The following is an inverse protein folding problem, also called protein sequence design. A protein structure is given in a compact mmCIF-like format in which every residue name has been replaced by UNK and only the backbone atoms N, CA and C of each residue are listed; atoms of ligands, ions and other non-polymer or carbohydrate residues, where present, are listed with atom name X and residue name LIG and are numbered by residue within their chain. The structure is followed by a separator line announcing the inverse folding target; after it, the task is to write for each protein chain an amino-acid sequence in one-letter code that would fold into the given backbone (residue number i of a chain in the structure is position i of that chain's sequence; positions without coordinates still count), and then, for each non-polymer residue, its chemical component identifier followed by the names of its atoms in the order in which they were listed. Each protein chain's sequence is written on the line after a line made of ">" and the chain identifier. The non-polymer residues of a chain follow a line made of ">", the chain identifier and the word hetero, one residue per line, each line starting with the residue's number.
data_IF_520423761207
#
_entry.id   IF_520423761207
#
_cell.length_a   1.000
_cell.length_b   1.000
_cell.length_c   1.000
_cell.angle_alpha   90.00
_cell.angle_beta   90.00
_cell.angle_gamma   90.00
#
_symmetry.space_group_name_H-M   'P 1'
#
loop_
_entity.id
_entity.type
_entity.pdbx_description
1 polymer ?
#
# COMPACT_ATOMS: atom_id res chain seq x y z
N UNK A 1 -24.99 15.68 15.64
CA UNK A 1 -24.38 15.55 14.47
C UNK A 1 -23.80 14.16 13.83
N UNK A 2 -24.05 13.65 12.63
CA UNK A 2 -23.03 12.69 11.83
C UNK A 2 -21.83 13.09 11.96
N UNK A 3 -20.88 12.34 12.06
CA UNK A 3 -19.52 12.65 12.20
C UNK A 3 -18.83 12.05 10.99
N UNK A 4 -18.09 12.17 9.90
CA UNK A 4 -17.17 11.34 9.28
C UNK A 4 -15.30 12.46 9.29
N UNK A 5 -14.29 11.21 10.09
CA UNK A 5 -13.38 11.76 9.31
C UNK A 5 -12.56 11.37 8.39
N UNK A 6 -11.35 12.34 8.03
CA UNK A 6 -10.96 12.38 6.90
C UNK A 6 -9.03 12.18 7.54
N UNK A 7 -9.13 11.17 6.94
CA UNK A 7 -7.39 10.69 6.78
C UNK A 7 -6.70 11.59 5.42
N UNK A 8 -5.84 12.18 5.53
CA UNK A 8 -4.72 12.81 4.55
C UNK A 8 -3.58 11.99 4.08
N UNK A 9 -3.80 11.17 2.70
CA UNK A 9 -2.45 10.36 1.83
C UNK A 9 -1.49 11.60 1.17
N UNK A 10 -1.39 12.77 0.91
CA UNK A 10 -0.59 13.88 0.07
C UNK A 10 0.68 13.14 0.65
N UNK A 11 1.31 12.67 2.16
CA UNK A 11 2.37 12.62 2.50
C UNK A 11 3.19 11.05 1.79
N UNK A 12 2.27 9.61 1.60
CA UNK A 12 2.04 8.98 1.04
C UNK A 12 1.54 8.14 -0.15
N UNK A 13 0.05 8.02 0.09
CA UNK A 13 -0.69 7.48 -0.85
C UNK A 13 -0.67 8.28 -2.50
N UNK A 14 -1.24 9.35 -2.07
CA UNK A 14 -1.43 9.54 -3.40
C UNK A 14 0.00 10.87 -3.52
N UNK A 15 1.00 10.98 -3.46
CA UNK A 15 2.08 11.04 -3.59
C UNK A 15 2.79 9.83 -4.48
N UNK A 16 2.65 8.49 -3.93
CA UNK A 16 3.16 7.43 -4.57
C UNK A 16 2.47 7.33 -5.63
N UNK A 17 0.62 7.38 -6.09
CA UNK A 17 0.30 7.47 -7.08
C UNK A 17 0.50 8.16 -8.04
N UNK A 18 0.74 9.29 -7.67
CA UNK A 18 1.01 10.95 -8.78
C UNK A 18 2.21 10.89 -9.48
N UNK A 19 3.26 10.26 -8.39
CA UNK A 19 4.76 10.48 -8.66
C UNK A 19 6.05 9.56 -8.15
N UNK A 20 5.08 8.40 -7.97
CA UNK A 20 6.06 7.06 -7.92
C UNK A 20 6.95 7.61 -6.55
N UNK A 21 6.36 8.08 -5.07
CA UNK A 21 6.97 8.61 -3.95
C UNK A 21 8.39 9.41 -4.16
N UNK A 22 8.38 10.43 -5.20
CA UNK A 22 9.29 10.82 -5.67
C UNK A 22 9.40 12.35 -4.84
N UNK A 23 8.26 12.63 -3.91
CA UNK A 23 8.54 13.83 -2.69
C UNK A 23 9.50 14.31 -1.65
N UNK A 24 10.27 14.87 -1.68
CA UNK A 24 11.30 14.72 -0.75
C UNK A 24 10.77 15.68 0.30
N UNK A 25 11.39 15.21 1.58
CA UNK A 25 11.11 16.08 2.93
C UNK A 25 11.38 17.69 2.71
N UNK A 26 12.23 18.49 2.15
CA UNK A 26 12.56 19.13 1.81
C UNK A 26 11.25 20.12 1.28
N UNK A 27 10.44 19.54 0.01
CA UNK A 27 9.23 20.03 -0.53
C UNK A 27 8.10 20.03 0.63
N UNK A 28 8.40 19.65 1.27
CA UNK A 28 7.17 19.61 2.46
C UNK A 28 7.40 19.65 4.12
N UNK A 29 8.41 20.04 4.38
CA UNK A 29 8.63 20.30 5.47
C UNK A 29 8.10 21.82 6.23
N UNK A 30 7.99 22.40 5.52
CA UNK A 30 7.33 23.91 5.95
C UNK A 30 6.31 24.02 6.36
N UNK A 31 5.14 23.14 5.61
CA UNK A 31 3.39 23.14 5.60
C UNK A 31 3.59 22.06 7.05
N UNK A 32 4.18 21.01 7.26
CA UNK A 32 4.05 20.22 8.41
C UNK A 32 3.55 20.51 9.99
N UNK A 33 3.74 21.75 10.45
CA UNK A 33 3.42 22.62 11.52
C UNK A 33 2.02 23.06 11.07
N UNK A 34 1.24 23.65 9.69
CA UNK A 34 0.15 23.94 9.92
C UNK A 34 -0.62 22.87 9.34
N UNK A 35 -0.67 21.44 8.91
CA UNK A 35 -0.51 20.59 9.06
C UNK A 35 -1.65 20.05 9.65
N UNK A 36 -0.39 19.98 11.25
CA UNK A 36 -0.71 19.46 12.49
C UNK A 36 -2.28 20.14 13.13
N UNK A 37 -2.40 21.64 12.59
CA UNK A 37 -3.80 22.13 13.01
C UNK A 37 -4.91 21.88 12.54
N UNK A 38 -4.75 20.88 11.16
CA UNK A 38 -6.10 21.01 10.30
C UNK A 38 -7.39 20.37 10.68
N UNK A 39 -7.03 19.03 11.75
CA UNK A 39 -8.19 18.39 12.49
C UNK A 39 -7.85 17.33 11.62
N UNK A 40 -7.23 16.59 11.12
CA UNK A 40 -6.94 15.33 10.29
C UNK A 40 -7.49 14.16 11.05
N UNK A 41 -7.70 13.18 10.86
CA UNK A 41 -8.16 11.81 11.63
C UNK A 41 -6.68 10.93 11.71
N UNK A 42 -5.75 11.38 10.63
CA UNK A 42 -4.59 10.58 10.79
C UNK A 42 -3.93 11.66 9.25
N UNK A 43 -2.59 11.51 9.43
CA UNK A 43 -1.95 12.15 8.21
C UNK A 43 -0.90 10.54 7.74
N UNK A 44 -0.99 9.96 6.46
CA UNK A 44 -0.44 8.61 6.18
C UNK A 44 0.88 9.28 5.29
N UNK A 45 1.96 8.79 6.23
CA UNK A 45 3.58 9.81 5.64
C UNK A 45 4.40 8.72 5.75
N UNK A 46 4.21 7.22 5.88
CA UNK A 46 4.91 6.31 5.79
C UNK A 46 4.68 4.58 5.70
N UNK A 47 5.58 4.35 4.51
CA UNK A 47 5.24 2.92 3.95
C UNK A 47 6.30 2.55 3.41
N UNK A 48 6.03 1.18 2.48
CA UNK A 48 7.16 0.33 1.86
C UNK A 48 8.01 1.47 0.76
N UNK A 49 7.13 1.68 0.18
CA UNK A 49 7.71 1.97 -1.21
C UNK A 49 8.06 3.67 -0.94
N UNK A 50 7.65 4.33 0.21
CA UNK A 50 8.08 5.91 1.37
C UNK A 50 9.90 5.50 1.69
N UNK A 51 9.76 4.13 2.28
CA UNK A 51 10.72 3.62 2.59
C UNK A 51 12.05 3.82 1.57
N UNK A 52 11.59 2.74 0.45
CA UNK A 52 12.77 2.41 -0.27
C UNK A 52 12.85 3.68 -1.12
N UNK A 53 12.10 4.63 -1.40
CA UNK A 53 12.58 5.79 -1.92
C UNK A 53 13.30 6.91 -1.48
N UNK A 54 13.12 6.97 -0.34
CA UNK A 54 13.93 7.70 0.37
C UNK A 54 15.73 7.58 0.56
N UNK A 55 15.43 5.72 0.34
CA UNK A 55 16.97 5.02 0.02
C UNK A 55 17.57 5.31 -1.34
N UNK A 56 16.56 5.17 -1.96
CA UNK A 56 17.40 4.51 -3.71
C UNK A 56 17.30 5.75 -4.19
N UNK A 57 16.09 6.94 -3.96
CA UNK A 57 16.44 8.40 -5.15
C UNK A 57 16.48 9.07 -4.17
N UNK A 58 15.74 9.34 -3.23
CA UNK A 58 15.87 11.12 -2.68
C UNK A 58 17.22 10.94 -1.52
N UNK A 59 18.18 10.56 -1.21
CA UNK A 59 19.35 10.55 -0.75
C UNK A 59 18.38 11.03 0.68
N UNK A 60 17.43 10.41 1.54
CA UNK A 60 16.87 10.48 2.81
C UNK A 60 16.90 9.50 3.68
N UNK A 61 17.34 9.80 4.83
CA UNK A 61 17.30 8.60 6.28
C UNK A 61 15.67 8.59 6.21
N UNK A 62 15.16 7.17 5.69
CA UNK A 62 13.66 6.86 6.35
C UNK A 62 13.19 7.12 7.27
N UNK A 63 14.17 6.83 8.83
CA UNK A 63 13.67 6.75 9.78
C UNK A 63 13.68 8.15 10.92
N UNK A 64 14.87 9.23 10.15
CA UNK A 64 14.80 10.46 10.44
C UNK A 64 13.88 11.65 9.64
N UNK A 65 13.38 10.76 8.29
CA UNK A 65 12.72 11.29 7.97
C UNK A 65 11.07 11.66 8.71
N UNK A 66 10.81 10.38 9.47
CA UNK A 66 9.52 9.56 10.12
C UNK A 66 9.51 10.85 11.46
N UNK A 67 10.98 10.86 11.88
CA UNK A 67 11.10 11.76 13.26
C UNK A 67 11.17 12.90 12.91
N UNK A 68 11.39 13.49 12.06
CA UNK A 68 11.28 15.30 11.62
C UNK A 68 9.97 15.39 11.51
N UNK A 69 8.64 14.76 10.55
CA UNK A 69 7.40 15.02 10.23
C UNK A 69 7.08 14.17 11.95
N UNK A 70 7.28 13.53 12.56
CA UNK A 70 6.57 13.77 14.18
C UNK A 70 6.87 14.67 15.04
N UNK A 71 8.18 15.22 14.61
CA UNK A 71 8.69 16.61 15.39
C UNK A 71 7.72 17.72 14.94
N UNK A 72 7.63 17.82 13.70
CA UNK A 72 6.26 18.88 13.61
C UNK A 72 5.05 18.76 13.27
N UNK A 73 4.36 17.48 13.74
CA UNK A 73 3.15 17.18 13.85
C UNK A 73 3.12 16.51 15.12
N UNK A 74 3.39 17.10 16.39
CA UNK A 74 3.21 16.51 17.82
C UNK A 74 2.20 15.98 18.00
N UNK A 75 0.68 16.58 17.43
CA UNK A 75 -0.60 16.15 17.73
C UNK A 75 -1.54 15.76 17.09
N UNK A 76 -0.80 15.36 15.59
CA UNK A 76 -1.94 14.52 14.54
C UNK A 76 -1.15 13.54 14.54
N UNK A 77 -2.14 12.00 14.70
CA UNK A 77 -1.97 10.81 14.48
C UNK A 77 -0.98 10.66 12.88
N UNK A 78 0.24 10.12 13.33
CA UNK A 78 0.51 9.65 11.96
C UNK A 78 0.91 8.11 11.68
N UNK A 79 0.19 8.10 10.41
CA UNK A 79 -0.22 6.76 9.44
C UNK A 79 0.81 5.85 8.89
N UNK A 80 1.06 4.69 9.07
CA UNK A 80 1.97 4.17 7.98
C UNK A 80 1.08 2.96 7.23
N UNK A 81 1.16 2.09 5.93
CA UNK A 81 0.86 1.39 5.29
C UNK A 81 1.90 -0.14 5.53
N UNK A 82 1.67 -1.44 6.16
CA UNK A 82 2.29 -1.97 6.46
C UNK A 82 1.67 -3.58 6.03
N UNK A 83 2.60 -4.04 5.34
CA UNK A 83 2.35 -5.30 4.22
C UNK A 83 2.60 -6.32 5.35
N UNK A 84 2.02 -6.75 6.73
CA UNK A 84 2.27 -7.67 7.38
C UNK A 84 3.65 -8.64 7.57
N UNK A 85 3.25 -9.96 7.21
CA UNK A 85 4.94 -10.83 7.15
C UNK A 85 6.06 -9.69 5.93
N UNK A 86 5.05 -9.17 5.12
CA UNK A 86 5.79 -8.71 4.46
C UNK A 86 6.85 -7.59 4.67
N UNK A 87 6.01 -6.76 5.52
CA UNK A 87 6.91 -5.14 6.51
C UNK A 87 6.55 -4.69 4.68
N UNK A 88 8.00 -3.71 4.55
CA UNK A 88 7.99 -3.17 3.55
C UNK A 88 7.97 -3.69 1.94
N UNK A 89 8.20 -5.14 2.14
CA UNK A 89 8.87 -5.61 0.88
C UNK A 89 7.29 -6.56 0.26
N UNK A 90 8.17 -7.70 -0.37
CA UNK A 90 7.85 -8.51 -1.53
C UNK A 90 7.72 -9.96 -1.14
N UNK A 91 9.02 -10.45 0.04
CA UNK A 91 9.41 -11.80 0.93
C UNK A 91 8.69 -11.29 1.81
N UNK A 92 8.70 -12.73 2.64
CA UNK A 92 8.39 -12.89 4.07
C UNK A 92 9.20 -12.67 4.81
N UNK A 93 9.46 -12.07 6.43
CA UNK A 93 10.29 -12.09 7.30
C UNK A 93 10.41 -12.90 8.14
N UNK A 94 10.57 -13.15 9.20
CA UNK A 94 10.88 -14.04 9.96
C UNK A 94 9.64 -13.18 11.04
N UNK A 95 9.49 -13.68 12.46
CA UNK A 95 8.48 -13.04 13.42
C UNK A 95 9.20 -11.97 13.95
N UNK A 96 10.71 -12.39 14.39
CA UNK A 96 11.60 -11.48 15.23
C UNK A 96 11.88 -10.00 14.53
N UNK A 97 12.16 -10.39 13.37
CA UNK A 97 12.13 -8.89 12.04
C UNK A 97 10.98 -8.18 12.24
N UNK A 98 9.70 -8.90 11.97
CA UNK A 98 8.16 -8.00 11.95
C UNK A 98 8.17 -7.31 13.13
N UNK A 99 8.22 -8.19 14.65
CA UNK A 99 8.11 -7.80 15.73
C UNK A 99 9.40 -6.51 15.95
N UNK A 100 10.45 -6.40 16.04
CA UNK A 100 11.41 -5.48 15.85
C UNK A 100 11.20 -4.31 15.12
N UNK A 101 10.75 -4.62 13.84
CA UNK A 101 10.16 -3.63 12.68
C UNK A 101 8.71 -2.62 13.72
N UNK A 102 7.94 -3.40 13.62
CA UNK A 102 6.88 -2.68 14.57
C UNK A 102 7.16 -1.61 15.92
N UNK A 103 7.95 -2.47 17.01
CA UNK A 103 8.96 -1.56 17.85
C UNK A 103 9.41 -0.20 17.02
N UNK A 104 10.24 -0.56 16.27
CA UNK A 104 10.95 0.33 15.72
C UNK A 104 10.06 1.63 15.11
N UNK A 105 8.95 1.39 14.43
CA UNK A 105 7.85 2.10 13.85
C UNK A 105 7.41 2.80 14.98
N UNK A 106 6.55 2.61 15.81
CA UNK A 106 6.26 3.04 17.09
C UNK A 106 6.74 4.24 17.66
N UNK A 107 8.24 3.19 18.32
CA UNK A 107 9.21 4.54 18.64
C UNK A 107 9.51 5.57 18.26
N UNK A 108 9.68 5.42 16.52
CA UNK A 108 9.83 6.54 15.59
C UNK A 108 8.69 7.44 15.43
N UNK A 109 7.50 7.06 15.99
CA UNK A 109 6.15 7.82 16.06
C UNK A 109 5.32 7.65 15.11
N UNK A 110 5.06 6.71 14.96
CA UNK A 110 3.78 5.96 14.08
C UNK A 110 3.11 5.59 15.22
N UNK A 111 1.40 6.21 14.50
CA UNK A 111 0.88 6.01 15.90
C UNK A 111 -0.33 5.21 14.80
N UNK A 112 -0.52 4.93 14.08
CA UNK A 112 -1.58 3.95 13.14
C UNK A 112 -0.94 3.23 12.40
N UNK A 113 -0.93 2.00 12.24
CA UNK A 113 0.09 0.44 12.12
C UNK A 113 -1.40 0.10 10.76
N UNK A 114 -1.48 0.55 9.97
CA UNK A 114 -2.88 -0.02 9.00
C UNK A 114 -2.20 -1.15 8.38
N UNK A 115 -2.45 -2.35 8.92
CA UNK A 115 -2.01 -3.79 8.55
C UNK A 115 -2.73 -4.37 7.34
N UNK A 116 -2.04 -5.21 6.22
CA UNK A 116 -2.72 -5.95 5.43
C UNK A 116 -1.73 -7.19 5.07
N UNK A 117 -2.31 -7.94 4.14
CA UNK A 117 -1.98 -8.96 3.58
C UNK A 117 -2.26 -9.11 2.28
N UNK A 118 -1.36 -9.26 1.38
CA UNK A 118 -2.12 -9.05 -0.24
C UNK A 118 -3.15 -10.26 -0.93
N UNK A 119 -3.21 -11.01 -0.27
CA UNK A 119 -3.92 -12.16 -0.14
C UNK A 119 -5.47 -12.31 0.58
N UNK A 120 -5.21 -11.37 1.61
CA UNK A 120 -5.93 -11.28 2.66
C UNK A 120 -6.24 -12.60 3.50
N UNK A 121 -5.13 -13.04 4.01
CA UNK A 121 -4.65 -14.76 4.68
C UNK A 121 -4.18 -13.35 6.01
N UNK A 122 -5.45 -13.63 6.91
CA UNK A 122 -5.05 -12.79 8.26
C UNK A 122 -4.51 -13.71 9.11
N UNK A 123 -3.67 -15.11 8.96
CA UNK A 123 -2.15 -15.18 9.78
C UNK A 123 -0.95 -14.78 9.48
N UNK A 124 -0.93 -13.66 8.52
CA UNK A 124 0.51 -13.48 8.21
C UNK A 124 0.17 -11.95 8.40
N UNK A 125 -0.63 -11.24 9.45
CA UNK A 125 -1.01 -9.96 9.69
C UNK A 125 -0.78 -10.45 11.15
N UNK A 126 -1.02 -11.06 11.83
CA UNK A 126 -1.76 -11.37 13.16
C UNK A 126 0.49 -11.39 13.89
N UNK A 127 1.46 -11.80 13.46
CA UNK A 127 2.38 -11.13 14.17
C UNK A 127 2.66 -9.60 14.46
N UNK A 128 2.37 -8.81 12.80
CA UNK A 128 2.06 -7.58 13.12
C UNK A 128 1.41 -6.58 14.42
N UNK A 129 0.12 -7.44 14.21
CA UNK A 129 -1.01 -6.71 15.50
C UNK A 129 -0.74 -7.21 16.69
N UNK A 130 0.39 -8.80 17.01
CA UNK A 130 0.83 -8.68 18.64
C UNK A 130 2.03 -7.88 18.58
N UNK A 131 2.81 -7.67 18.23
CA UNK A 131 4.16 -6.62 18.33
C UNK A 131 3.46 -4.74 18.80
N UNK A 132 2.11 -4.76 17.44
CA UNK A 132 1.05 -3.54 17.58
C UNK A 132 0.79 -3.31 18.89
N UNK A 133 -0.04 -4.21 19.71
CA UNK A 133 -0.25 -4.13 21.00
C UNK A 133 0.46 -4.15 22.00
N UNK A 134 1.89 -4.68 21.89
CA UNK A 134 2.62 -5.23 22.70
C UNK A 134 3.49 -3.66 23.22
N UNK A 135 3.56 -2.77 21.71
CA UNK A 135 4.72 -1.82 21.91
C UNK A 135 3.83 -0.88 21.76
N UNK A 136 2.28 -0.69 22.25
CA UNK A 136 1.68 0.43 21.96
C UNK A 136 1.75 1.59 23.23
N UNK A 137 1.42 2.83 22.50
CA UNK A 137 1.15 3.95 23.48
C UNK A 137 -0.31 3.85 23.59
N UNK A 138 -0.88 5.21 24.11
CA UNK A 138 -2.11 5.51 24.54
C UNK A 138 -2.27 6.07 22.98
N UNK A 139 -1.58 6.76 21.88
CA UNK A 139 -2.21 6.51 20.79
C UNK A 139 -2.29 5.56 19.97
N UNK A 140 -1.36 4.65 20.07
CA UNK A 140 -1.22 3.48 19.31
C UNK A 140 -3.10 2.84 18.96
N UNK A 141 -2.90 2.55 17.23
CA UNK A 141 -3.93 2.13 16.78
C UNK A 141 -3.73 1.04 15.69
N UNK A 142 -4.41 -0.14 15.81
CA UNK A 142 -4.14 -1.45 14.99
C UNK A 142 -5.39 -1.23 14.06
N UNK A 143 -5.28 -1.03 12.86
CA UNK A 143 -5.72 -0.66 11.38
C UNK A 143 -5.55 -1.93 11.08
N UNK A 144 -6.61 -2.68 11.13
CA UNK A 144 -7.38 -4.44 9.98
C UNK A 144 -7.00 -3.71 8.58
N UNK A 145 -7.00 -4.15 7.42
CA UNK A 145 -6.81 -3.32 6.45
C UNK A 145 -6.91 -4.73 5.65
N UNK A 146 -8.05 -4.56 4.93
CA UNK A 146 -9.14 -6.06 4.05
C UNK A 146 -8.58 -5.13 2.29
N UNK A 147 -7.70 -6.11 1.49
CA UNK A 147 -7.51 -5.58 0.06
C UNK A 147 -9.05 -5.80 -0.56
N UNK A 148 -9.28 -5.14 -1.13
CA UNK A 148 -10.62 -5.15 -1.80
C UNK A 148 -10.68 -5.60 -3.39
N UNK A 149 -11.37 -6.34 -3.51
CA UNK A 149 -11.54 -6.62 -5.32
C UNK A 149 -12.57 -7.35 -5.54
N UNK A 150 -12.84 -7.80 -6.44
CA UNK A 150 -14.37 -8.39 -7.25
C UNK A 150 -14.15 -9.66 -8.21
N UNK A 151 -14.84 -10.86 -7.96
CA UNK A 151 -14.65 -11.90 -8.19
C UNK A 151 -15.83 -12.83 -7.71
N UNK A 152 -16.16 -13.85 -8.09
CA UNK A 152 -17.18 -14.91 -7.83
C UNK A 152 -17.01 -15.45 -6.17
N UNK A 153 -15.81 -14.80 -5.73
CA UNK A 153 -15.45 -15.63 -4.41
C UNK A 153 -15.81 -14.58 -3.53
N UNK A 154 -15.00 -12.84 -3.86
CA UNK A 154 -15.28 -12.08 -2.81
C UNK A 154 -16.68 -11.66 -3.18
N UNK A 155 -17.62 -12.34 -2.48
CA UNK A 155 -19.05 -11.55 -1.69
C UNK A 155 -18.98 -10.77 -0.96
N UNK A 156 -20.69 -10.12 -0.44
CA UNK A 156 -20.63 -9.08 0.72
C UNK A 156 -20.62 -10.19 1.76
N UNK A 157 -21.04 -11.27 1.89
CA UNK A 157 -20.76 -12.22 3.09
C UNK A 157 -19.34 -12.35 2.82
N UNK A 158 -18.63 -12.47 2.43
CA UNK A 158 -16.98 -13.08 2.46
C UNK A 158 -16.18 -11.96 2.64
N UNK A 159 -16.46 -10.62 2.79
CA UNK A 159 -16.32 -9.16 3.12
C UNK A 159 -16.63 -9.52 4.57
N UNK A 160 -17.94 -9.65 5.06
CA UNK A 160 -18.55 -9.72 6.14
C UNK A 160 -17.67 -10.30 7.42
N UNK A 161 -17.65 -12.10 6.46
CA UNK A 161 -16.74 -12.85 7.65
C UNK A 161 -15.49 -12.56 8.20
N UNK A 162 -14.21 -11.68 6.73
CA UNK A 162 -13.35 -11.09 6.94
C UNK A 162 -13.47 -9.89 7.87
N UNK A 163 -14.18 -9.11 7.92
CA UNK A 163 -14.42 -8.46 8.98
C UNK A 163 -14.35 -8.68 10.69
N UNK A 164 -15.73 -9.69 10.47
CA UNK A 164 -15.88 -10.48 12.02
C UNK A 164 -14.43 -10.92 12.57
N UNK A 165 -13.41 -11.96 11.72
CA UNK A 165 -12.31 -12.18 11.95
C UNK A 165 -11.55 -11.15 12.29
N UNK A 166 -10.99 -9.55 11.81
CA UNK A 166 -10.25 -8.62 11.97
C UNK A 166 -10.95 -8.46 13.76
N UNK A 167 -12.03 -8.05 13.56
CA UNK A 167 -12.80 -8.01 14.95
C UNK A 167 -12.31 -8.51 16.24
N UNK A 168 -12.37 -9.98 15.64
CA UNK A 168 -12.12 -11.21 16.79
C UNK A 168 -10.74 -11.44 16.92
N UNK A 169 -9.59 -10.79 16.11
CA UNK A 169 -8.57 -10.66 16.38
C UNK A 169 -8.21 -9.78 17.38
N UNK A 170 -8.99 -8.58 17.46
CA UNK A 170 -8.47 -7.92 18.33
C UNK A 170 -7.86 -6.07 17.28
N UNK A 171 -8.54 -6.19 16.06
CA UNK A 171 -7.94 -4.56 15.71
C UNK A 171 -8.96 -3.92 16.39
N UNK A 172 -8.37 -2.66 16.54
CA UNK A 172 -9.18 -1.18 17.11
C UNK A 172 -10.06 -0.58 15.56
N UNK A 173 -9.45 -1.19 14.26
CA UNK A 173 -10.22 -0.17 13.31
C UNK A 173 -10.24 -1.12 12.08
N UNK A 174 -11.03 -1.37 11.15
CA UNK A 174 -11.53 -1.77 9.97
C UNK A 174 -11.16 -1.26 8.77
N UNK A 175 -10.16 -1.16 7.89
CA UNK A 175 -9.94 -0.63 6.08
C UNK A 175 -10.66 -1.54 5.61
N UNK A 176 -11.51 -1.23 4.23
CA UNK A 176 -11.43 -1.33 3.20
C UNK A 176 -10.91 -0.41 2.30
N UNK A 177 -10.22 -1.49 1.77
CA UNK A 177 -8.81 -0.99 0.58
C UNK A 177 -9.29 -1.38 -0.88
N UNK A 178 -9.76 -0.25 -1.52
CA UNK A 178 -10.42 -0.08 -3.12
C UNK A 178 -8.67 0.16 -4.16
N UNK A 179 -8.07 -0.26 -4.06
CA UNK A 179 -6.69 0.12 -4.72
C UNK A 179 -6.92 0.62 -5.98
N UNK A 180 -7.59 -0.42 -6.53
CA UNK A 180 -8.02 -0.04 -8.15
C UNK A 180 -9.39 1.03 -8.60
N UNK A 181 -9.95 1.57 -7.07
CA UNK A 181 -11.23 2.12 -7.42
C UNK A 181 -12.48 1.50 -8.03
N UNK A 182 -12.61 0.78 -7.87
CA UNK A 182 -13.29 -0.16 -8.66
C UNK A 182 -14.50 -0.49 -7.96
N UNK A 183 -14.99 -0.10 -6.52
CA UNK A 183 -15.65 -0.49 -5.66
C UNK A 183 -17.25 0.34 -6.13
N UNK A 184 -17.95 0.14 -6.45
CA UNK A 184 -19.23 1.18 -7.27
C UNK A 184 -19.94 1.65 -6.33
N UNK A 185 -21.08 2.54 -5.89
CA UNK A 185 -21.75 3.01 -5.07
C UNK A 185 -22.70 1.95 -4.59
N UNK A 186 -22.85 1.22 -5.45
CA UNK A 186 -24.23 -0.19 -5.44
C UNK A 186 -23.52 -0.84 -4.30
N UNK A 187 -22.15 -1.43 -3.99
CA UNK A 187 -21.67 -2.44 -3.87
C UNK A 187 -20.67 -1.77 -2.41
N UNK A 188 -20.62 -0.52 -2.24
CA UNK A 188 -20.29 0.03 -1.30
C UNK A 188 -21.32 0.33 -0.01
N UNK A 189 -22.89 0.54 -0.84
CA UNK A 189 -23.94 0.63 0.12
C UNK A 189 -24.31 -0.60 0.52
N UNK A 190 -24.10 -1.71 -0.06
CA UNK A 190 -24.53 -2.98 0.73
C UNK A 190 -22.95 -3.47 1.52
N UNK A 191 -22.24 -3.43 0.91
CA UNK A 191 -20.91 -3.89 2.12
C UNK A 191 -20.80 -3.15 3.03
N UNK A 192 -21.14 -1.93 3.42
CA UNK A 192 -21.03 -1.21 4.77
C UNK A 192 -22.00 -1.52 5.73
N UNK A 193 -23.12 -1.61 4.82
CA UNK A 193 -24.40 -1.99 5.75
C UNK A 193 -23.83 -3.48 6.54
N UNK A 194 -24.17 -4.43 5.29
CA UNK A 194 -23.98 -5.70 5.97
C UNK A 194 -22.29 -5.99 7.14
N UNK A 195 -21.16 -5.05 6.64
CA UNK A 195 -20.47 -5.14 7.63
C UNK A 195 -20.82 -4.39 9.42
N UNK A 196 -21.78 -3.36 9.00
CA UNK A 196 -21.99 -2.46 10.51
C UNK A 196 -22.83 -3.49 11.14
N UNK A 197 -23.45 -4.43 10.63
CA UNK A 197 -24.75 -4.96 11.49
C UNK A 197 -23.71 -5.86 11.91
N UNK A 198 -22.88 -6.18 11.16
CA UNK A 198 -22.18 -7.58 12.22
C UNK A 198 -21.00 -7.27 12.63
N UNK A 199 -19.89 -5.66 12.97
CA UNK A 199 -19.40 -6.00 13.36
C UNK A 199 -19.60 -4.56 14.57
N UNK A 200 -20.37 -4.01 14.63
CA UNK A 200 -21.11 -2.76 15.15
C UNK A 200 -20.62 -1.46 15.28
N UNK A 201 -19.86 -1.49 16.82
CA UNK A 201 -19.21 -0.22 17.10
C UNK A 201 -17.96 -0.03 16.35
N UNK A 202 -17.33 -1.04 15.89
CA UNK A 202 -16.02 -0.85 15.58
C UNK A 202 -15.59 0.39 14.38
N UNK A 203 -14.61 1.19 14.17
CA UNK A 203 -14.69 1.73 13.50
C UNK A 203 -14.49 1.59 11.71
N UNK A 204 -15.12 1.83 10.96
CA UNK A 204 -15.02 1.54 9.40
C UNK A 204 -14.12 2.56 8.39
N UNK A 205 -13.27 2.08 7.72
CA UNK A 205 -12.68 3.37 6.86
C UNK A 205 -12.34 2.85 5.39
N UNK A 206 -12.98 3.67 4.79
CA UNK A 206 -13.30 3.22 3.18
C UNK A 206 -11.56 3.93 2.62
N UNK A 207 -10.93 3.24 1.73
CA UNK A 207 -9.53 3.69 1.17
C UNK A 207 -10.45 3.62 -0.48
N UNK A 208 -10.36 4.71 -1.24
CA UNK A 208 -10.45 4.13 -2.64
C UNK A 208 -9.69 5.07 -3.24
N UNK A 209 -9.32 4.82 -4.24
CA UNK A 209 -8.86 6.00 -5.98
C UNK A 209 -9.55 6.19 -7.01
N UNK A 210 -9.48 7.38 -7.10
CA UNK A 210 -10.63 7.84 -8.28
C UNK A 210 -9.96 7.52 -9.77
N UNK A 211 -9.55 6.40 -10.02
CA UNK A 211 -9.03 5.39 -11.21
C UNK A 211 -10.11 5.22 -12.45
N UNK A 212 -11.39 5.12 -11.83
CA UNK A 212 -12.30 4.65 -12.48
C UNK A 212 -13.58 5.97 -12.58
N UNK A 213 -13.85 7.07 -11.82
CA UNK A 213 -14.30 8.14 -11.82
C UNK A 213 -15.58 8.03 -10.66
N UNK A 214 -15.65 6.65 -10.47
CA UNK A 214 -16.58 6.11 -9.12
C UNK A 214 -16.39 6.90 -7.84
N UNK A 215 -15.22 6.84 -7.62
CA UNK A 215 -15.02 7.19 -6.19
C UNK A 215 -15.57 8.34 -5.17
N UNK A 216 -15.89 9.03 -5.87
CA UNK A 216 -16.98 10.63 -4.98
C UNK A 216 -18.33 9.94 -4.88
N UNK A 217 -18.89 9.20 -5.99
CA UNK A 217 -20.28 8.53 -5.72
C UNK A 217 -20.33 7.43 -4.63
N UNK A 218 -19.01 6.88 -4.70
CA UNK A 218 -18.37 5.57 -3.59
C UNK A 218 -18.33 5.88 -2.38
N UNK A 219 -17.74 6.66 -2.01
CA UNK A 219 -17.64 7.74 -0.61
C UNK A 219 -18.57 8.16 -0.06
N UNK A 220 -19.50 8.67 -1.17
CA UNK A 220 -21.10 9.18 -0.40
C UNK A 220 -22.33 8.69 -0.32
N UNK A 221 -21.96 7.10 -0.95
CA UNK A 221 -23.35 6.21 -0.86
C UNK A 221 -22.43 5.17 0.97
N UNK A 222 -20.88 4.86 1.05
CA UNK A 222 -19.96 4.81 1.96
C UNK A 222 -20.70 5.11 3.03
N UNK A 223 -20.28 6.91 3.34
CA UNK A 223 -20.80 7.78 4.21
C UNK A 223 -22.19 7.45 4.56
N UNK A 224 -23.36 7.49 3.22
CA UNK A 224 -24.26 7.32 3.82
C UNK A 224 -24.60 5.86 4.46
N UNK A 225 -24.09 4.83 4.37
CA UNK A 225 -24.09 3.46 4.95
C UNK A 225 -23.76 3.03 6.34
N UNK A 226 -22.89 4.70 6.85
CA UNK A 226 -22.20 4.36 8.19
C UNK A 226 -20.56 3.93 7.97
N UNK A 227 -20.03 4.44 6.95
CA UNK A 227 -18.51 4.51 7.41
C UNK A 227 -18.23 5.88 8.17
N UNK A 228 -17.04 5.54 8.98
CA UNK A 228 -16.39 6.59 9.80
C UNK A 228 -15.53 7.49 9.30
N UNK A 229 -14.79 7.04 9.01
CA UNK A 229 -13.21 7.62 8.77
C UNK A 229 -13.23 7.10 6.54
N UNK A 230 -12.98 8.21 5.94
CA UNK A 230 -12.26 7.93 4.59
C UNK A 230 -10.86 8.34 4.26
N UNK A 231 -9.97 7.87 3.55
CA UNK A 231 -8.85 8.82 3.28
C UNK A 231 -8.92 9.20 2.00
N UNK A 232 -8.68 10.24 1.97
CA UNK A 232 -8.66 11.74 0.89
C UNK A 232 -7.20 12.51 0.48
N UNK A 233 -6.78 13.20 -0.38
CA UNK A 233 -5.67 14.24 -0.87
C UNK A 233 -6.59 15.24 -0.67
N UNK A 234 -5.13 15.95 -0.42
CA UNK A 234 -5.18 17.68 -0.66
C UNK A 234 -5.69 17.93 -1.96
N UNK A 235 -6.86 19.07 -2.96
CA UNK A 235 -6.95 19.29 -3.95
C UNK A 235 -6.30 18.76 -5.13
N UNK A 236 -5.00 19.47 -4.67
CA UNK A 236 -3.94 19.19 -5.74
C UNK A 236 -2.92 18.08 -5.68
N UNK A 237 -3.24 17.51 -5.16
CA UNK A 237 -2.76 16.09 -4.97
C UNK A 237 -4.30 14.89 -5.32
N UNK A 238 -5.15 15.20 -5.54
CA UNK A 238 -6.18 14.28 -6.01
C UNK A 238 -6.22 13.93 -6.92
N UNK A 239 -7.48 12.97 -7.26
CA UNK A 239 -8.48 12.46 -8.56
C UNK A 239 -7.36 12.12 -9.23
N UNK A 240 -7.24 11.43 -10.37
CA UNK A 240 -6.62 10.38 -10.52
C UNK A 240 -6.62 9.01 -10.48
N UNK A 241 -4.72 8.84 -10.70
CA UNK A 241 -5.17 7.64 -9.76
C UNK A 241 -4.79 8.13 -8.15
N UNK A 242 -5.08 9.04 -7.60
CA UNK A 242 -4.84 9.71 -6.89
C UNK A 242 -6.51 9.01 -5.78
N UNK A 243 -6.37 10.00 -4.53
CA UNK A 243 -7.45 9.71 -4.17
C UNK A 243 -8.69 11.32 -3.83
N UNK A 244 -9.92 10.87 -3.37
CA UNK A 244 -10.61 12.15 -3.49
C UNK A 244 -10.05 13.38 -3.03
N UNK A 245 -10.66 14.37 -3.10
CA UNK A 245 -10.16 15.45 -2.79
C UNK A 245 -10.77 15.78 -1.41
N UNK A 246 -9.52 16.08 -0.17
CA UNK A 246 -10.41 16.58 1.39
C UNK A 246 -10.70 17.62 0.83
N UNK A 247 -10.66 19.18 0.41
CA UNK A 247 -11.53 19.90 0.71
C UNK A 247 -12.75 19.43 -0.27
N UNK A 248 -12.97 18.91 -1.55
CA UNK A 248 -14.16 18.84 -2.05
C UNK A 248 -14.98 18.11 -1.32
N UNK A 249 -14.73 17.25 -0.25
CA UNK A 249 -15.53 16.29 0.82
C UNK A 249 -15.60 17.13 1.82
N UNK A 250 -14.68 17.90 2.31
CA UNK A 250 -15.25 19.01 3.46
C UNK A 250 -16.23 19.90 2.92
N UNK A 251 -15.91 20.36 1.90
CA UNK A 251 -17.49 20.87 1.70
C UNK A 251 -18.84 20.75 1.12
N UNK A 252 -18.86 19.49 0.46
CA UNK A 252 -19.79 18.52 -0.25
C UNK A 252 -20.44 18.10 1.46
N UNK A 253 -19.50 17.63 2.14
CA UNK A 253 -20.31 16.70 3.82
C UNK A 253 -20.82 18.03 4.31
N UNK A 254 -20.42 19.21 4.77
CA UNK A 254 -20.72 20.67 5.17
C UNK A 254 -22.47 20.74 4.27
N UNK A 255 -22.64 20.61 3.44
CA UNK A 255 -24.03 21.02 2.87
C UNK A 255 -24.70 19.73 3.21
N UNK A 256 -24.27 18.37 3.55
CA UNK A 256 -25.25 17.41 4.25
C UNK A 256 -25.62 17.44 5.65
N UNK A 257 -24.71 18.57 6.23
CA UNK A 257 -24.54 19.02 7.69
C UNK A 257 -24.02 17.44 8.28
N UNK A 258 -22.99 17.26 7.68
CA UNK A 258 -22.10 16.17 8.59
C UNK A 258 -20.78 16.85 8.47
N UNK A 259 -20.52 16.41 10.08
CA UNK A 259 -18.97 16.86 10.24
C UNK A 259 -17.67 16.57 10.00
N UNK A 260 -16.75 16.97 9.36
CA UNK A 260 -15.36 16.41 9.42
C UNK A 260 -14.53 16.43 10.23
N UNK A 261 -14.78 18.00 10.79
CA UNK A 261 -13.51 18.30 11.95
C UNK A 261 -12.59 18.66 11.42
N UNK A 262 -12.50 19.05 10.53
CA UNK A 262 -11.66 19.75 9.61
C UNK A 262 -11.44 21.05 9.58
N UNK A 263 -10.42 21.74 10.35
CA UNK A 263 -10.19 23.73 9.60
C UNK A 263 -10.33 23.84 8.61
N UNK A 264 -11.04 24.70 8.17
CA UNK A 264 -11.62 25.17 6.45
C UNK A 264 -9.81 25.79 6.31
N UNK A 265 -9.67 26.42 6.67
CA UNK A 265 -8.48 27.81 6.54
C UNK A 265 -7.29 27.23 6.74
N UNK A 266 -7.01 26.09 7.41
CA UNK A 266 -5.81 24.92 7.21
C UNK A 266 -5.60 24.19 5.97
N UNK A 267 -6.62 23.52 5.74
CA UNK A 267 -6.96 22.83 4.65
C UNK A 267 -7.13 23.40 3.71
N UNK A 268 -7.15 25.03 3.33
CA UNK A 268 -7.03 25.78 1.95
C UNK A 268 -5.47 26.05 2.25
N UNK A 269 -5.02 26.46 3.14
CA UNK A 269 -3.30 26.81 3.04
C UNK A 269 -2.85 25.62 2.75
N UNK A 270 -3.06 24.44 3.12
CA UNK A 270 -2.18 23.27 2.82
C UNK A 270 -2.22 23.15 1.31
N UNK A 271 -3.27 23.33 0.74
CA UNK A 271 -3.71 23.21 -0.79
C UNK A 271 -3.03 24.39 -1.39
N UNK A 272 -3.23 24.97 -1.52
CA UNK A 272 -2.41 26.61 -2.05
C UNK A 272 -0.56 26.00 -1.71
N UNK A 273 0.00 25.44 -1.01
CA UNK A 273 1.13 25.90 -0.49
C UNK A 273 1.92 24.28 -1.28
N UNK A 274 0.59 23.47 -1.62
CA UNK A 274 1.16 22.46 -2.57
C UNK A 274 0.77 22.29 -3.65
N UNK A 275 0.10 23.85 -4.35
CA UNK A 275 0.06 24.24 -6.02
C UNK A 275 1.11 23.78 -6.18
N UNK A 276 2.19 25.15 -6.12
CA UNK A 276 3.43 25.76 -6.56
C UNK A 276 4.34 24.50 -6.86
N UNK A 277 3.98 23.06 -5.97
CA UNK A 277 5.01 21.99 -6.05
C UNK A 277 4.72 20.71 -6.82
N UNK A 278 3.17 20.77 -7.07
CA UNK A 278 2.55 20.04 -7.91
C UNK A 278 2.92 20.51 -9.12
N UNK A 279 3.33 22.11 -9.61
CA UNK A 279 3.22 22.45 -11.19
C UNK A 279 4.24 22.00 -11.28
N UNK A 280 5.81 22.35 -10.49
CA UNK A 280 7.38 21.97 -10.34
C UNK A 280 7.10 20.41 -11.23
N UNK A 281 6.38 19.60 -10.24
CA UNK A 281 6.24 18.11 -10.85
C UNK A 281 5.98 17.78 -12.28
N UNK A 282 4.48 18.51 -12.64
CA UNK A 282 4.04 18.32 -13.87
C UNK A 282 5.26 18.89 -15.12
N UNK A 283 5.67 20.17 -14.80
CA UNK A 283 6.27 20.98 -15.84
C UNK A 283 7.81 19.72 -15.46
N UNK A 284 8.26 19.35 -14.73
CA UNK A 284 9.51 17.91 -15.07
C UNK A 284 9.25 16.66 -16.02
N UNK A 285 7.50 16.73 -16.05
CA UNK A 285 7.19 15.30 -16.21
C UNK A 285 7.16 14.08 -15.25
N UNK A 286 7.42 14.43 -14.04
CA UNK A 286 6.92 13.43 -13.31
C UNK A 286 5.98 13.34 -12.61
N UNK A 287 5.00 14.38 -12.85
CA UNK A 287 3.44 13.60 -12.55
C UNK A 287 3.07 13.75 -14.10
N UNK A 288 2.53 12.71 -14.85
CA UNK A 288 1.89 12.63 -16.10
C UNK A 288 0.57 12.84 -16.53
N UNK A 289 0.51 13.37 -17.36
CA UNK A 289 -1.18 13.62 -18.14
C UNK A 289 -1.89 11.94 -17.60
N UNK A 290 -1.38 11.15 -17.90
CA UNK A 290 -2.29 9.77 -17.80
C UNK A 290 -2.18 9.84 -16.35
N UNK A 291 -1.37 9.62 -15.10
CA UNK A 291 -1.74 9.85 -13.38
C UNK A 291 -2.59 10.74 -13.08
N UNK A 292 -3.34 11.76 -13.73
CA UNK A 292 -4.45 12.68 -13.54
C UNK A 292 -5.50 12.47 -14.23
N UNK A 293 -5.47 11.68 -15.18
CA UNK A 293 -6.92 10.99 -16.37
C UNK A 293 -7.37 9.98 -15.29
N UNK A 294 -9.27 10.00 -16.11
CA UNK A 294 -9.98 8.95 -15.48
C UNK A 294 -9.67 8.10 -16.25
N UNK A 295 -9.60 6.45 -15.76
CA UNK A 295 -9.88 5.58 -17.14
C UNK A 295 -11.00 4.53 -16.79
N UNK A 296 -11.50 4.51 -17.31
CA UNK A 296 -13.35 3.68 -17.19
C UNK A 296 -13.05 2.00 -17.49
N UNK A 297 -12.02 1.88 -18.32
CA UNK A 297 -11.46 1.01 -18.61
C UNK A 297 -11.09 -0.48 -17.84
N UNK A 298 -11.11 0.19 -17.02
CA UNK A 298 -10.78 -0.41 -15.53
C UNK A 298 -12.22 -1.46 -14.91
N UNK A 299 -12.50 -0.49 -15.24
CA UNK A 299 -14.42 -1.32 -15.12
C UNK A 299 -14.90 -2.72 -15.94
N UNK A 300 -14.41 -2.17 -17.22
CA UNK A 300 -14.73 -3.09 -18.24
C UNK A 300 -13.54 -4.59 -17.63
N UNK A 301 -12.31 -4.37 -17.45
CA UNK A 301 -11.38 -5.38 -17.53
C UNK A 301 -11.73 -5.87 -15.78
N UNK A 302 -11.84 -5.06 -14.90
CA UNK A 302 -12.13 -5.63 -13.53
C UNK A 302 -10.05 -5.46 -13.02
N UNK A 303 -9.37 -4.51 -13.66
CA UNK A 303 -8.02 -4.53 -13.29
C UNK A 303 -7.32 -3.41 -12.50
N UNK A 304 -6.91 -3.24 -12.47
CA UNK A 304 -6.13 -1.72 -11.85
C UNK A 304 -5.13 -0.99 -12.65
N UNK A 305 -5.58 0.32 -12.97
CA UNK A 305 -4.49 0.75 -13.80
C UNK A 305 -3.53 0.71 -13.97
N UNK A 306 -2.55 0.91 -12.75
CA UNK A 306 -1.17 0.56 -12.77
C UNK A 306 -1.09 -0.69 -13.46
N UNK A 307 -1.75 -2.00 -13.79
CA UNK A 307 -1.73 -3.33 -13.81
C UNK A 307 -1.61 -3.52 -15.70
N UNK A 308 -2.22 -2.33 -15.96
CA UNK A 308 -2.81 -2.41 -17.44
C UNK A 308 -1.75 -1.60 -18.09
N UNK A 309 -0.92 -0.21 -17.24
CA UNK A 309 -0.10 0.57 -17.79
C UNK A 309 1.05 -0.13 -17.77
N UNK A 310 1.71 -1.12 -16.87
CA UNK A 310 2.31 -2.03 -17.13
C UNK A 310 2.76 -2.85 -18.25
N UNK A 311 1.44 -3.55 -18.38
CA UNK A 311 1.04 -4.38 -19.80
C UNK A 311 1.59 -4.10 -21.10
N UNK A 312 0.60 -2.73 -21.23
CA UNK A 312 0.93 -1.64 -22.18
C UNK A 312 2.61 -1.66 -22.50
N UNK A 313 3.59 -0.90 -21.45
CA UNK A 313 4.66 -0.91 -21.58
C UNK A 313 5.53 -2.00 -21.95
N UNK A 314 5.47 -3.51 -21.28
CA UNK A 314 6.03 -4.47 -21.74
C UNK A 314 5.39 -4.96 -22.70
N UNK A 315 4.52 -5.02 -23.46
CA UNK A 315 3.97 -5.24 -24.55
C UNK A 315 4.93 -4.26 -25.78
N UNK A 316 4.68 -2.91 -25.75
CA UNK A 316 5.59 -2.24 -26.08
C UNK A 316 7.17 -2.21 -26.13
N UNK A 317 7.65 -2.60 -25.50
CA UNK A 317 9.29 -3.31 -25.26
C UNK A 317 9.20 -4.29 -26.50
N UNK A 318 8.39 -5.36 -26.26
CA UNK A 318 8.13 -6.30 -26.65
C UNK A 318 8.03 -6.48 -28.36
N UNK A 319 7.41 -5.15 -28.85
CA UNK A 319 6.84 -4.90 -30.06
C UNK A 319 5.60 -5.69 -30.06
N UNK A 320 5.38 -5.93 -29.36
CA UNK A 320 3.59 -7.25 -29.06
C UNK A 320 2.43 -6.31 -29.10
N UNK A 321 2.17 -5.35 -29.36
CA UNK A 321 0.54 -4.52 -29.00
C UNK A 321 -0.27 -5.31 -29.70
N UNK A 322 -0.30 -6.07 -30.52
CA UNK A 322 -1.69 -6.61 -31.30
C UNK A 322 -1.54 -7.74 -30.65
N UNK A 323 -1.15 -8.06 -29.22
CA UNK A 323 -1.63 -9.03 -27.99
C UNK A 323 -2.35 -8.49 -27.19
N UNK A 324 -2.35 -7.30 -27.36
CA UNK A 324 -3.06 -6.53 -26.02
C UNK A 324 -4.58 -7.13 -25.33
N UNK A 325 -4.95 -6.97 -26.70
CA UNK A 325 -6.46 -7.51 -26.31
C UNK A 325 -6.49 -8.83 -26.17
N UNK A 326 -5.65 -9.90 -26.71
CA UNK A 326 -5.81 -11.16 -26.03
C UNK A 326 -5.30 -11.57 -24.23
N UNK A 327 -4.36 -10.50 -24.10
CA UNK A 327 -3.57 -10.76 -22.99
C UNK A 327 -4.99 -10.48 -21.91
N UNK A 328 -5.47 -9.31 -22.27
CA UNK A 328 -6.43 -8.44 -21.61
C UNK A 328 -7.71 -9.70 -21.06
N UNK A 329 -8.35 -10.75 -21.81
CA UNK A 329 -9.16 -12.09 -22.26
C UNK A 329 -8.26 -13.21 -21.20
N UNK A 330 -7.23 -13.09 -21.29
CA UNK A 330 -7.15 -14.12 -20.38
C UNK A 330 -6.15 -13.92 -19.14
N UNK A 331 -6.27 -12.76 -18.51
CA UNK A 331 -6.37 -12.45 -16.92
C UNK A 331 -7.27 -13.06 -16.43
N UNK A 332 -8.71 -12.80 -16.55
CA UNK A 332 -9.96 -13.65 -15.81
C UNK A 332 -9.39 -15.30 -15.78
N UNK A 333 -8.79 -15.75 -16.74
CA UNK A 333 -8.62 -17.30 -16.75
C UNK A 333 -7.55 -17.45 -15.96
N UNK A 334 -6.09 -16.53 -16.03
CA UNK A 334 -4.74 -16.72 -14.62
C UNK A 334 -5.60 -16.60 -13.36
N UNK A 335 -6.12 -15.51 -13.31
CA UNK A 335 -6.59 -15.37 -12.01
C UNK A 335 -7.71 -16.06 -11.37
N UNK A 336 -8.20 -16.92 -12.60
CA UNK A 336 -9.04 -18.18 -11.93
C UNK A 336 -8.38 -19.19 -11.57
N UNK A 337 -7.25 -19.18 -12.13
CA UNK A 337 -6.54 -20.93 -12.36
C UNK A 337 -5.20 -20.64 -10.45
N UNK A 338 -5.01 -18.93 -10.30
CA UNK A 338 -4.66 -18.85 -9.25
C UNK A 338 -5.62 -19.05 -7.65
N UNK A 339 -6.54 -18.91 -7.78
CA UNK A 339 -8.36 -19.02 -6.92
C UNK A 339 -7.96 -17.72 -6.89
N UNK A 340 -8.12 -16.57 -7.43
CA UNK A 340 -8.94 -15.15 -7.51
C UNK A 340 -7.75 -14.50 -6.52
N UNK A 341 -6.41 -14.67 -6.39
CA UNK A 341 -5.91 -13.35 -5.61
C UNK A 341 -6.71 -11.79 -5.93
N UNK A 342 -6.38 -11.28 -4.91
CA UNK A 342 -7.00 -9.92 -5.35
C UNK A 342 -5.81 -8.96 -5.76
N UNK A 343 -6.31 -8.22 -7.00
CA UNK A 343 -5.28 -7.77 -8.03
C UNK A 343 -4.65 -6.30 -6.95
N UNK A 344 -3.96 -6.57 -6.13
CA UNK A 344 -2.94 -5.85 -5.70
C UNK A 344 -1.50 -6.08 -5.86
N UNK A 345 -0.36 -5.12 -5.32
CA UNK A 345 0.61 -5.45 -5.91
C UNK A 345 1.33 -6.26 -4.71
N UNK A 346 2.10 -7.63 -4.59
CA UNK A 346 2.64 -8.25 -6.31
C UNK A 346 2.02 -9.05 -6.96
N UNK A 347 0.74 -9.04 -5.93
CA UNK A 347 -0.55 -10.81 -7.17
C UNK A 347 -0.59 -9.81 -8.61
N UNK A 348 -0.96 -8.44 -8.77
CA UNK A 348 -1.62 -8.04 -10.12
C UNK A 348 -0.76 -8.29 -11.19
N UNK A 349 0.49 -7.41 -10.82
CA UNK A 349 1.86 -7.94 -11.75
C UNK A 349 2.25 -9.29 -11.81
N UNK A 350 2.06 -10.46 -11.12
CA UNK A 350 1.63 -11.67 -11.43
C UNK A 350 1.52 -12.45 -12.14
N UNK A 351 -0.24 -11.80 -11.86
CA UNK A 351 -1.23 -12.20 -13.24
C UNK A 351 -1.06 -11.74 -14.23
N UNK A 352 -0.32 -10.40 -14.20
CA UNK A 352 -0.45 -9.63 -15.69
C UNK A 352 0.86 -10.16 -16.48
N UNK A 353 1.79 -10.46 -16.13
CA UNK A 353 3.33 -10.68 -16.81
C UNK A 353 2.70 -12.32 -17.17
N UNK A 354 2.04 -12.97 -16.38
CA UNK A 354 1.72 -14.24 -16.78
C UNK A 354 0.54 -14.67 -17.66
N UNK A 355 -0.24 -13.52 -17.88
CA UNK A 355 -1.34 -13.48 -19.12
C UNK A 355 -0.65 -12.73 -20.18
N UNK A 356 0.49 -12.16 -20.25
CA UNK A 356 1.24 -11.69 -21.83
C UNK A 356 1.85 -12.81 -21.82
N UNK A 357 2.76 -13.58 -20.89
CA UNK A 357 3.31 -14.60 -21.12
C UNK A 357 2.94 -15.88 -21.91
N UNK A 358 1.03 -16.27 -21.31
CA UNK A 358 0.55 -17.00 -21.92
C UNK A 358 0.17 -16.75 -23.32
N UNK A 359 0.38 -15.33 -23.56
CA UNK A 359 -0.59 -15.29 -25.00
C UNK A 359 0.54 -14.74 -25.74
N UNK A 360 1.82 -14.84 -26.00
CA UNK A 360 3.02 -14.63 -26.32
C UNK A 360 3.57 -16.05 -26.85
N UNK A 361 3.25 -17.53 -25.93
CA UNK A 361 3.83 -18.22 -26.25
C UNK A 361 2.58 -19.09 -27.13
N UNK A 362 1.72 -18.67 -27.18
CA UNK A 362 0.76 -19.41 -28.14
C UNK A 362 0.15 -20.37 -27.28
N UNK A 363 0.49 -21.02 -25.77
CA UNK A 363 0.31 -22.26 -25.09
C UNK A 363 0.08 -21.83 -23.75
N UNK A 364 -1.06 -21.99 -22.72
CA UNK A 364 -1.37 -21.41 -21.30
C UNK A 364 -0.20 -22.39 -20.72
N UNK A 365 0.39 -21.34 -19.70
CA UNK A 365 1.78 -22.04 -18.85
C UNK A 365 2.67 -22.91 -19.47
N UNK A 366 2.94 -22.49 -20.60
CA UNK A 366 4.14 -23.34 -21.13
C UNK A 366 5.31 -22.39 -20.75
N UNK A 367 5.52 -21.44 -20.14
CA UNK A 367 6.83 -20.97 -19.61
C UNK A 367 5.64 -20.35 -18.06
N UNK A 368 6.33 -20.45 -16.93
CA UNK A 368 5.81 -20.18 -15.94
C UNK A 368 6.67 -19.53 -14.99
N UNK A 369 6.05 -18.28 -14.87
CA UNK A 369 6.36 -17.04 -14.15
C UNK A 369 7.30 -17.64 -12.55
N UNK A 370 8.75 -17.10 -12.56
CA UNK A 370 8.73 -17.43 -10.70
C UNK A 370 8.17 -17.39 -9.69
N UNK A 371 7.93 -15.87 -9.88
CA UNK A 371 6.50 -15.38 -8.88
C UNK A 371 5.57 -16.40 -8.77
N UNK A 372 4.89 -16.62 -10.13
CA UNK A 372 3.43 -18.11 -10.41
C UNK A 372 3.91 -19.37 -9.34
N UNK A 373 5.35 -19.74 -9.25
CA UNK A 373 5.78 -20.89 -8.61
C UNK A 373 5.75 -20.96 -7.61
N UNK A 374 6.22 -19.50 -7.11
CA UNK A 374 6.40 -19.29 -5.52
C UNK A 374 4.80 -19.55 -4.99
N UNK A 375 4.30 -18.77 -5.60
CA UNK A 375 2.43 -18.73 -5.04
C UNK A 375 1.97 -20.04 -5.21
N UNK A 376 2.19 -20.92 -6.01
CA UNK A 376 2.04 -22.38 -5.84
C UNK A 376 2.74 -23.24 -4.93
N UNK A 377 3.63 -23.05 -4.76
CA UNK A 377 4.91 -23.01 -3.12
C UNK A 377 4.58 -23.09 -2.09
N UNK A 378 3.24 -21.85 -2.12
CA UNK A 378 2.67 -21.52 -0.94
C UNK A 378 3.49 -20.41 0.24
N UNK A 379 4.26 -19.66 -0.42
CA UNK A 379 5.40 -18.88 0.08
C UNK A 379 4.34 -17.38 0.15
N UNK A 380 3.52 -17.06 -0.72
CA UNK A 380 2.53 -15.74 -0.36
C UNK A 380 1.04 -16.16 0.86
N UNK A 381 1.04 -17.49 1.24
CA UNK A 381 0.25 -17.47 1.95
C UNK A 381 -0.93 -18.46 1.55
N UNK A 382 -2.45 -18.61 1.82
CA UNK A 382 -2.98 -19.51 1.38
C UNK A 382 -3.82 -18.00 0.05
N UNK A 383 -4.54 -18.66 -0.81
CA UNK A 383 -4.99 -18.65 -1.64
C UNK A 383 -6.44 -18.26 -1.49
N UNK A 384 -7.36 -17.26 -1.86
CA UNK A 384 -9.18 -17.01 -1.45
C UNK A 384 -9.91 -18.09 -1.80
N UNK A 385 -9.68 -19.09 -3.04
CA UNK A 385 -10.08 -20.26 -3.33
C UNK A 385 -9.17 -21.05 -3.78
N UNK A 386 -9.49 -22.23 -4.25
CA UNK A 386 -8.60 -23.70 -4.44
C UNK A 386 -8.23 -22.60 -5.98
N UNK A 387 -6.74 -23.29 -6.21
CA UNK A 387 -6.20 -23.15 -7.30
C UNK A 387 -6.19 -24.34 -8.33
N UNK A 388 -5.64 -24.03 -9.16
CA UNK A 388 -5.87 -25.02 -10.57
C UNK A 388 -4.81 -26.60 -10.20
N UNK A 389 -5.51 -27.60 -9.88
CA UNK A 389 -5.23 -28.91 -9.18
C UNK A 389 -4.09 -29.34 -10.68
N UNK A 390 -4.67 -28.96 -11.67
CA UNK A 390 -3.46 -29.06 -12.91
C UNK A 390 -2.21 -28.50 -12.89
N UNK A 391 -2.18 -27.19 -12.57
CA UNK A 391 -1.24 -26.25 -13.04
C UNK A 391 -0.16 -26.36 -11.60
N UNK A 392 -1.16 -27.27 -10.17
CA UNK A 392 -0.37 -27.54 -8.88
C UNK A 392 0.42 -28.42 -9.24
N UNK A 393 -0.08 -29.31 -9.91
CA UNK A 393 0.53 -30.67 -9.99
C UNK A 393 1.85 -30.53 -11.30
N UNK A 394 1.93 -29.69 -12.07
CA UNK A 394 2.86 -29.05 -13.06
C UNK A 394 4.14 -28.30 -12.41
N UNK A 395 3.63 -27.58 -11.67
CA UNK A 395 5.17 -26.70 -10.38
C UNK A 395 5.13 -27.59 -9.87
N UNK A 396 4.58 -28.30 -9.03
CA UNK A 396 5.33 -28.75 -7.34
C UNK A 396 5.34 -30.08 -7.77
N UNK A 397 4.96 -31.18 -9.08
CA UNK A 397 5.10 -32.93 -9.24
C UNK A 397 3.79 -33.51 -8.42
N UNK A 398 3.63 -34.62 -9.17
CA UNK A 398 2.36 -35.50 -8.62
C UNK A 398 1.96 -35.31 -7.33
N UNK A 399 1.30 -35.44 -6.62
CA UNK A 399 0.72 -35.12 -5.38
C UNK A 399 1.62 -34.22 -4.62
N UNK A 400 2.04 -33.10 -4.89
CA UNK A 400 2.69 -32.32 -4.33
C UNK A 400 2.24 -31.45 -3.78
N UNK A 401 2.27 -30.66 -2.56
CA UNK A 401 1.91 -29.65 -1.94
C UNK A 401 2.13 -28.65 -1.16
N UNK A 402 1.43 -27.36 -1.17
CA UNK A 402 2.37 -26.29 -0.86
C UNK A 402 2.87 -26.08 0.85
N UNK A 403 4.10 -25.59 0.81
CA UNK A 403 3.77 -25.55 2.31
C UNK A 403 3.33 -24.23 2.99
N UNK A 404 3.24 -24.36 4.13
CA UNK A 404 2.70 -23.37 4.53
C UNK A 404 3.85 -22.16 5.06
N UNK A 405 3.78 -21.53 4.70
CA UNK A 405 4.54 -20.27 4.95
C UNK A 405 4.89 -20.09 6.54
N UNK A 406 3.72 -19.54 7.06
CA UNK A 406 3.87 -19.47 8.40
C UNK A 406 4.85 -20.33 8.89
N UNK A 407 5.19 -21.98 9.03
CA UNK A 407 6.21 -22.39 9.92
C UNK A 407 7.31 -21.99 9.53
N UNK A 408 7.91 -21.42 8.32
CA UNK A 408 9.19 -20.55 8.61
C UNK A 408 8.99 -19.54 9.14
N UNK A 409 8.12 -18.91 8.66
CA UNK A 409 7.85 -17.33 9.11
C UNK A 409 8.21 -17.28 10.71
N UNK A 410 6.99 -17.68 11.70
CA UNK A 410 7.14 -17.84 12.83
C UNK A 410 8.41 -18.30 13.47
N UNK A 411 9.65 -18.52 12.63
CA UNK A 411 11.20 -18.68 13.79
C UNK A 411 11.40 -17.26 13.99
N UNK A 412 12.17 -17.36 15.16
CA UNK A 412 12.59 -16.43 16.01
C UNK A 412 14.14 -16.54 16.02
N UNK A 413 14.78 -16.82 15.41
CA UNK A 413 16.53 -17.03 15.40
C UNK A 413 17.42 -15.73 15.68
N UNK A 414 17.50 -14.43 15.36
CA UNK A 414 17.96 -13.53 15.04
C UNK A 414 18.86 -13.24 14.26
N UNK A 415 19.09 -14.35 13.23
CA UNK A 415 20.19 -14.96 12.53
C UNK A 415 20.38 -13.58 11.24
N UNK A 416 18.75 -12.82 11.21
CA UNK A 416 19.02 -11.60 10.02
C UNK A 416 19.55 -10.60 10.97
N UNK A 417 19.57 -10.55 12.01
CA UNK A 417 20.19 -8.79 12.72
C UNK A 417 21.61 -9.55 12.30
N UNK A 418 21.92 -10.78 13.16
CA UNK A 418 23.22 -11.22 12.95
C UNK A 418 23.71 -11.00 11.72
N UNK A 419 23.53 -11.07 10.58
CA UNK A 419 23.77 -11.15 9.05
C UNK A 419 23.82 -9.62 8.99
N UNK A 420 23.04 -9.35 9.11
CA UNK A 420 23.18 -7.65 8.81
C UNK A 420 23.99 -6.70 9.50
N UNK A 421 24.12 -7.14 10.36
CA UNK A 421 24.84 -6.45 11.65
C UNK A 421 26.44 -6.72 10.97
N UNK A 422 26.97 -7.78 10.84
CA UNK A 422 28.05 -8.81 9.85
C UNK A 422 28.38 -7.70 8.43
N UNK A 423 27.18 -7.42 8.02
CA UNK A 423 27.49 -7.27 6.71
C UNK A 423 27.38 -5.71 6.87
N UNK A 424 27.12 -5.14 8.03
CA UNK A 424 27.19 -3.37 7.90
C UNK A 424 28.74 -3.01 8.19
N UNK A 425 28.91 -3.55 9.41
CA UNK A 425 30.49 -2.68 10.19
C UNK A 425 29.73 -2.07 10.76
N UNK A 426 30.93 -1.21 11.10
CA UNK A 426 30.84 0.22 11.18
C UNK A 426 30.20 0.93 10.87
N UNK A 427 28.80 0.85 9.58
CA UNK A 427 28.82 1.87 8.72
C UNK A 427 26.62 1.54 9.71
N UNK A 428 26.90 0.86 10.33
CA UNK A 428 25.56 1.04 11.03
C UNK A 428 25.96 1.73 12.73
N UNK A 429 24.82 2.67 12.68
CA UNK A 429 24.88 3.84 13.54
C UNK A 429 23.63 3.35 14.94
N UNK A 430 22.42 2.97 14.47
CA UNK A 430 21.33 2.33 15.00
C UNK A 430 20.89 1.05 14.93
N UNK A 431 19.70 0.67 15.44
CA UNK A 431 19.13 -0.42 15.26
C UNK A 431 18.54 -0.46 13.96
N UNK A 432 17.89 0.72 13.80
CA UNK A 432 17.50 1.68 12.72
C UNK A 432 18.52 1.21 11.29
N UNK A 433 19.16 1.30 11.16
CA UNK A 433 20.08 1.10 9.90
C UNK A 433 20.27 -0.01 10.11
N UNK A 434 20.57 -1.13 10.90
CA UNK A 434 19.79 -2.57 10.78
C UNK A 434 19.11 -3.45 9.97
N UNK A 435 17.94 -2.39 11.00
CA UNK A 435 16.51 -2.55 9.87
C UNK A 435 16.36 -2.38 8.32
N UNK A 436 17.13 -1.35 8.03
CA UNK A 436 17.17 -0.72 6.97
C UNK A 436 17.64 -1.77 5.86
N UNK A 437 18.51 -2.44 6.32
CA UNK A 437 19.70 -3.22 5.51
C UNK A 437 18.78 -4.38 5.44
N UNK A 438 18.21 -5.30 6.57
CA UNK A 438 17.13 -6.18 6.24
C UNK A 438 16.44 -6.26 5.12
N UNK A 439 15.87 -4.94 5.36
CA UNK A 439 14.34 -4.48 4.55
C UNK A 439 14.71 -4.63 2.96
N UNK A 440 16.45 -3.74 2.79
CA UNK A 440 16.64 -3.60 1.35
C UNK A 440 18.14 -3.19 1.44
N UNK A 441 18.66 -4.26 1.50
CA UNK A 441 20.29 -4.40 1.58
C UNK A 441 21.09 -4.07 0.70
N UNK A 442 21.09 -4.16 -0.74
CA UNK A 442 21.92 -3.43 -1.67
C UNK A 442 21.27 -1.43 -1.51
N UNK A 443 20.15 -0.81 -1.16
CA UNK A 443 20.27 0.47 -1.21
C UNK A 443 20.65 0.85 0.09
N UNK A 444 20.02 0.07 1.36
CA UNK A 444 20.80 0.63 2.33
C UNK A 444 22.32 1.00 2.76
N UNK A 445 22.62 -0.20 1.84
CA UNK A 445 24.46 -0.53 2.01
C UNK A 445 25.07 0.81 1.00
N UNK A 446 24.62 0.87 0.04
CA UNK A 446 25.17 2.42 -0.64
C UNK A 446 25.01 3.79 0.18
N UNK A 447 23.44 4.40 0.78
CA UNK A 447 22.68 5.00 1.69
C UNK A 447 24.14 5.17 2.89
N UNK A 448 24.28 4.13 3.21
CA UNK A 448 25.19 4.38 4.56
C UNK A 448 26.35 4.58 3.92
N UNK A 449 27.41 4.46 2.98
CA UNK A 449 28.59 4.61 2.01
C UNK A 449 28.54 5.67 1.80
N UNK A 450 27.45 6.25 1.02
CA UNK A 450 27.38 7.72 0.98
C UNK A 450 27.11 8.96 2.25
N UNK A 451 26.63 7.75 2.91
CA UNK A 451 26.34 9.29 4.37
C UNK A 451 27.82 8.84 5.15
N UNK A 452 28.77 7.99 5.13
CA UNK A 452 29.93 7.96 5.73
C UNK A 452 30.67 9.06 4.89
N UNK A 453 30.97 8.73 3.73
CA UNK A 453 31.28 9.42 2.80
C UNK A 453 31.38 11.29 3.19
N UNK A 454 30.31 11.73 2.96
CA UNK A 454 29.61 12.81 3.49
C UNK A 454 30.30 13.24 5.15
N UNK A 455 30.29 12.39 5.40
CA UNK A 455 30.96 12.65 7.38
C UNK A 455 32.33 12.74 7.02
N UNK A 456 33.36 12.01 6.58
CA UNK A 456 34.39 12.23 6.21
C UNK A 456 35.19 12.71 5.25
N UNK A 457 34.36 14.07 4.50
CA UNK A 457 34.35 14.99 3.65
C UNK A 457 35.35 14.46 2.30
N UNK A 458 35.07 12.63 1.88
CA UNK A 458 35.59 12.25 0.83
C UNK A 458 34.68 12.76 -0.08
N UNK A 459 35.41 13.18 -1.70
CA UNK A 459 34.92 13.35 -2.82
C UNK A 459 35.35 12.34 -3.49
N UNK A 460 33.93 11.20 -4.10
CA UNK A 460 34.40 10.53 -5.23
C UNK A 460 34.38 10.87 -6.87
N UNK A 461 35.23 10.84 -7.56
CA UNK A 461 35.01 10.80 -8.63
C UNK A 461 34.64 10.04 -9.65
N UNK A 462 33.53 9.80 -10.61
CA UNK A 462 33.21 9.23 -11.63
C UNK A 462 33.74 9.42 -12.60
N UNK A 463 34.98 8.65 -13.50
CA UNK A 463 35.11 8.62 -14.95
C UNK A 463 34.34 8.10 -15.26
N UNK A 464 33.79 8.80 -16.35
CA UNK A 464 32.95 8.26 -17.86
C UNK A 464 33.79 8.19 -18.56
N UNK A 465 34.47 7.29 -19.29
CA UNK A 465 35.05 6.62 -20.75
C UNK A 465 34.15 7.43 -21.81
N UNK A 466 34.72 8.28 -22.62
CA UNK A 466 33.75 8.80 -23.77
C UNK A 466 34.07 8.15 -24.47
#
# INVERSE_FOLDING_TARGET
>A
MKKVQITETVLRDANQSLMATRLPYSDFADILPEMNKAGYYSVECWGGATFDSCLRYLGEDPWQRLRDIRKAMPDTKLQMLLRGQNLLGYKHYHDDVVEKFVELSIKNGIDILRIFDALNDFRNIATALEATKKYATKNTIASGCISYTQSPVHTVEKYVEMCKELKNMGFDTICLKDMAGTMSPYEAEHLIKGIKDAVGDVPLILHTHCTTGMAYMTVTKAIESGIDVIDCATSCFSNGTSQPSTETMFYALGQYGIETGLNEDVINKVNDYFKPIKQKYVDSGRISAKSMATDAQALVYKVPGGMLSNMIANLTDMKAMDKFAAALKEIPEVRKDLGYPPLVTPLSQMVGNQAVTNVLMGERYKIVSKEVQNYFKGQYGIAPAPVSEELQAKILGEGGKPVDCRIEDAKRTGEDFKKAKEALGDLAKSEEDVMSYICYPDQAMKFFEDRKAKEENVCTYVIEEA
#
